data_IF_942612566441
#
_entry.id   IF_942612566441
#
_cell.length_a   1.000
_cell.length_b   1.000
_cell.length_c   1.000
_cell.angle_alpha   90.00
_cell.angle_beta   90.00
_cell.angle_gamma   90.00
#
_symmetry.space_group_name_H-M   'P 1'
#
loop_
_entity.id
_entity.type
_entity.pdbx_description
1 polymer ?
#
# COMPACT_ATOMS: atom_id res chain seq x y z
N UNK A 1 0.60 13.31 10.09
CA UNK A 1 1.34 12.65 10.92
C UNK A 1 1.97 11.06 9.85
N UNK A 2 3.34 10.99 10.00
CA UNK A 2 3.88 9.76 9.31
C UNK A 2 4.38 8.82 10.39
N UNK A 3 4.16 7.30 9.95
CA UNK A 3 5.24 6.82 11.04
C UNK A 3 6.51 6.84 10.57
N UNK A 4 7.23 5.92 11.22
CA UNK A 4 8.77 5.48 11.04
C UNK A 4 8.97 4.51 9.87
N UNK A 5 9.97 4.42 9.01
CA UNK A 5 10.64 3.80 8.32
C UNK A 5 10.59 2.32 9.04
N UNK A 6 11.04 2.18 10.10
CA UNK A 6 11.15 0.85 10.80
C UNK A 6 10.03 0.23 10.95
N UNK A 7 8.69 1.21 11.63
CA UNK A 7 7.56 0.45 12.25
C UNK A 7 6.63 0.32 10.79
N UNK A 8 7.04 1.19 9.56
CA UNK A 8 6.53 1.38 7.86
C UNK A 8 6.64 -0.79 8.13
N UNK A 9 8.08 -0.53 8.28
CA UNK A 9 8.57 -2.25 7.89
C UNK A 9 8.47 -3.31 8.97
N UNK A 10 8.34 -3.07 9.85
CA UNK A 10 7.90 -4.54 11.21
C UNK A 10 6.39 -4.38 10.36
N UNK A 11 5.73 -3.39 10.70
CA UNK A 11 4.27 -3.81 9.62
C UNK A 11 4.04 -4.62 8.29
N UNK A 12 4.95 -4.05 7.35
CA UNK A 12 5.33 -5.19 6.33
C UNK A 12 5.60 -6.56 6.39
N UNK A 13 6.76 -6.96 7.30
CA UNK A 13 7.39 -7.70 7.51
C UNK A 13 5.99 -8.79 8.16
N UNK A 14 5.39 -8.69 9.09
CA UNK A 14 4.58 -9.00 9.39
C UNK A 14 3.28 -9.54 8.55
N UNK A 15 2.75 -8.59 8.03
CA UNK A 15 1.53 -8.82 6.43
C UNK A 15 2.34 -10.01 5.68
N UNK A 16 3.95 -9.89 5.32
CA UNK A 16 4.31 -10.60 4.33
C UNK A 16 3.68 -12.53 4.98
N UNK A 17 4.17 -12.75 6.22
CA UNK A 17 4.04 -14.10 6.58
C UNK A 17 2.54 -14.35 5.89
N UNK A 18 2.04 -13.67 5.95
CA UNK A 18 0.17 -13.81 5.80
C UNK A 18 -0.27 -13.37 4.09
N UNK A 19 0.62 -12.62 3.44
CA UNK A 19 0.26 -11.99 1.92
C UNK A 19 1.34 -11.94 1.50
N UNK A 20 1.54 -13.81 0.66
CA UNK A 20 2.05 -13.90 -0.49
C UNK A 20 2.38 -13.24 -1.57
N UNK A 21 2.05 -11.77 -1.44
CA UNK A 21 2.51 -10.90 -2.33
C UNK A 21 3.46 -9.92 -2.17
N UNK A 22 4.00 -8.89 -3.20
CA UNK A 22 4.44 -7.79 -2.90
C UNK A 22 3.50 -6.51 -2.49
N UNK A 23 4.21 -6.04 -1.20
CA UNK A 23 3.84 -5.24 -0.53
C UNK A 23 4.29 -3.82 -0.41
N UNK A 24 3.89 -2.78 -0.40
CA UNK A 24 4.61 -1.79 0.15
C UNK A 24 3.88 -0.42 0.97
N UNK A 25 4.86 0.04 1.76
CA UNK A 25 3.83 0.72 2.51
C UNK A 25 4.48 2.68 2.52
N UNK A 26 3.13 3.16 1.58
CA UNK A 26 3.53 4.56 0.94
C UNK A 26 2.97 5.71 2.15
N UNK A 27 3.49 6.67 1.94
CA UNK A 27 3.86 7.59 2.74
C UNK A 27 2.49 8.67 2.81
N UNK A 28 1.66 9.71 3.34
CA UNK A 28 1.00 10.51 2.59
C UNK A 28 0.97 11.45 1.53
N UNK A 29 2.70 11.51 1.00
CA UNK A 29 3.01 12.23 0.29
C UNK A 29 3.15 11.22 -1.30
N UNK A 30 2.68 10.25 -1.09
CA UNK A 30 2.96 8.75 -2.09
C UNK A 30 4.06 8.65 -2.56
N UNK A 31 5.08 8.44 -1.48
CA UNK A 31 6.41 7.76 -1.66
C UNK A 31 6.70 6.57 -0.72
N UNK A 32 6.93 5.65 -1.53
CA UNK A 32 7.09 4.42 -0.74
C UNK A 32 8.31 4.58 0.48
N UNK A 33 7.86 4.55 1.39
CA UNK A 33 9.00 4.02 2.65
C UNK A 33 9.37 2.65 3.23
N UNK A 34 8.34 2.04 2.61
CA UNK A 34 9.21 0.52 2.69
C UNK A 34 8.17 -0.20 2.01
N UNK A 35 9.09 -1.36 1.67
CA UNK A 35 8.62 -2.66 0.79
C UNK A 35 9.25 -4.01 1.00
N UNK A 36 7.94 -4.76 0.59
CA UNK A 36 8.87 -6.53 0.65
C UNK A 36 9.77 -6.51 -0.76
N UNK A 37 9.75 -5.32 -2.21
CA UNK A 37 10.83 -5.31 -3.12
C UNK A 37 11.30 -3.89 -2.76
N UNK A 38 12.86 -4.19 -2.17
CA UNK A 38 13.31 -2.88 -1.51
C UNK A 38 13.78 -2.18 -3.24
N UNK A 39 14.11 -2.53 -4.65
CA UNK A 39 14.12 -1.29 -5.43
C UNK A 39 12.76 -0.31 -5.66
N UNK A 40 11.65 -0.75 -5.08
CA UNK A 40 10.67 0.28 -4.74
C UNK A 40 11.03 1.35 -3.67
N UNK A 41 11.86 1.24 -2.95
CA UNK A 41 12.06 1.86 -1.22
C UNK A 41 12.08 3.50 -2.40
N UNK A 42 11.63 4.58 -2.12
CA UNK A 42 11.99 6.28 -2.10
C UNK A 42 11.14 6.18 -3.78
N UNK A 43 10.19 5.47 -4.35
CA UNK A 43 9.59 5.28 -5.57
C UNK A 43 8.59 6.09 -5.35
N UNK A 44 8.17 7.47 -6.65
CA UNK A 44 6.31 7.45 -6.00
C UNK A 44 5.43 6.96 -6.60
N UNK A 45 4.58 7.24 -6.29
CA UNK A 45 3.40 5.95 -6.53
C UNK A 45 2.28 6.70 -6.36
N UNK A 46 1.33 6.83 -7.57
CA UNK A 46 0.56 7.73 -7.58
C UNK A 46 -1.09 7.52 -7.37
N UNK A 47 -1.46 5.84 -7.45
CA UNK A 47 -2.52 5.13 -7.24
C UNK A 47 -2.72 5.51 -5.26
N UNK A 48 -1.89 5.68 -4.54
CA UNK A 48 -2.06 6.02 -3.23
C UNK A 48 -2.51 7.64 -3.00
N UNK A 49 -2.17 8.77 -3.53
CA UNK A 49 -2.38 10.06 -3.52
C UNK A 49 -4.04 9.65 -3.76
N UNK A 50 -4.72 9.04 -4.94
CA UNK A 50 -5.94 8.59 -5.15
C UNK A 50 -6.81 8.24 -4.08
N UNK A 51 -6.13 7.28 -3.30
CA UNK A 51 -6.29 6.50 -2.29
C UNK A 51 -6.86 7.19 -1.20
N UNK A 52 -5.71 8.22 -0.64
CA UNK A 52 -5.97 9.45 0.37
C UNK A 52 -7.04 10.22 0.04
N UNK A 53 -6.79 10.86 -1.14
CA UNK A 53 -7.96 11.71 -1.54
C UNK A 53 -9.33 11.07 -1.64
N UNK A 54 -9.67 9.45 -1.86
CA UNK A 54 -11.06 9.26 -1.74
C UNK A 54 -11.24 8.80 -0.38
N UNK A 55 -10.33 8.60 0.61
CA UNK A 55 -10.52 8.24 2.05
C UNK A 55 -11.41 6.50 1.58
N UNK A 56 -10.76 5.63 0.62
CA UNK A 56 -11.06 3.63 0.57
C UNK A 56 -10.47 3.55 -0.43
N UNK A 57 -10.49 2.29 -0.57
CA UNK A 57 -9.29 1.45 -1.16
C UNK A 57 -9.91 1.81 -2.81
N UNK A 58 -8.50 1.49 -3.67
CA UNK A 58 -8.50 1.54 -4.85
C UNK A 58 -7.74 0.58 -5.57
N UNK A 59 -8.53 0.04 -6.71
CA UNK A 59 -7.89 -1.08 -7.31
C UNK A 59 -7.12 -0.40 -8.70
N UNK A 60 -6.02 -0.96 -8.66
CA UNK A 60 -5.39 -0.48 -10.34
C UNK A 60 -5.32 -1.87 -10.88
N UNK A 61 -6.25 -2.04 -11.94
CA UNK A 61 -6.57 -3.21 -13.02
C UNK A 61 -4.95 -3.49 -14.34
N UNK A 62 -4.46 -1.72 -14.21
CA UNK A 62 -2.81 -2.69 -15.03
C UNK A 62 -1.95 -1.65 -14.42
N UNK A 63 -0.62 -1.46 -14.69
CA UNK A 63 0.93 -1.05 -14.81
C UNK A 63 0.71 0.05 -15.34
N UNK A 64 -0.10 0.89 -16.31
CA UNK A 64 -0.21 1.92 -17.08
C UNK A 64 -1.35 3.11 -16.68
N UNK A 65 -2.13 2.59 -15.35
CA UNK A 65 -3.03 3.15 -15.21
C UNK A 65 -2.71 4.31 -13.93
N UNK A 66 -1.21 4.34 -13.35
CA UNK A 66 -1.23 5.34 -12.09
C UNK A 66 0.04 5.30 -12.22
N UNK A 67 0.92 6.65 -12.65
CA UNK A 67 2.25 6.25 -12.69
C UNK A 67 3.02 5.93 -11.18
N UNK A 68 3.68 5.08 -11.28
CA UNK A 68 4.90 4.66 -10.66
C UNK A 68 4.18 2.93 -9.89
N UNK A 69 2.81 3.12 -10.83
CA UNK A 69 1.71 2.03 -9.46
C UNK A 69 2.00 0.58 -10.54
N UNK A 70 1.79 -0.58 -9.92
CA UNK A 70 1.68 -2.12 -9.99
C UNK A 70 0.47 -2.43 -10.20
N UNK A 71 -0.23 -2.97 -11.25
CA UNK A 71 -1.60 -3.75 -10.37
C UNK A 71 -1.75 -4.43 -9.06
N UNK A 72 -2.73 -4.27 -8.59
CA UNK A 72 -3.12 -4.26 -7.16
C UNK A 72 -4.11 -3.42 -6.58
N UNK A 73 -3.90 -3.50 -5.51
CA UNK A 73 -5.22 -2.28 -4.49
C UNK A 73 -4.56 -2.04 -3.59
N UNK A 74 -4.71 -0.58 -3.41
CA UNK A 74 -4.15 0.10 -2.60
C UNK A 74 -5.29 0.37 -1.35
N UNK A 75 -4.79 0.13 -0.16
CA UNK A 75 -5.85 0.66 0.84
C UNK A 75 -5.49 2.16 2.03
N UNK A 76 -6.21 2.44 2.56
CA UNK A 76 -5.81 3.64 3.31
C UNK A 76 -5.66 3.13 4.99
N UNK A 77 -5.03 3.26 5.47
CA UNK A 77 -4.20 3.24 6.75
C UNK A 77 -4.51 4.48 7.47
N UNK A 78 -5.53 3.92 8.77
CA UNK A 78 -5.94 5.33 9.78
C UNK A 78 -5.70 4.72 11.34
N UNK A 79 -5.35 6.09 11.80
CA UNK A 79 -5.06 5.95 12.93
C UNK A 79 -5.94 7.41 13.35
N UNK A 80 -6.81 7.21 14.24
CA UNK A 80 -7.87 8.25 15.02
C UNK A 80 -8.50 9.03 14.28
N UNK A 81 -9.21 8.22 13.21
CA UNK A 81 -10.09 9.01 11.83
C UNK A 81 -8.87 9.69 10.48
N UNK A 82 -7.79 9.39 11.45
CA UNK A 82 -6.76 10.09 10.05
C UNK A 82 -5.97 9.22 9.00
N UNK A 83 -6.35 9.30 7.91
CA UNK A 83 -5.28 8.39 7.02
C UNK A 83 -3.91 8.72 7.36
N UNK A 84 -3.18 7.81 7.79
CA UNK A 84 -1.29 8.03 8.32
C UNK A 84 -0.66 7.32 7.06
N UNK A 85 -1.08 6.58 6.24
CA UNK A 85 -0.31 6.03 5.29
C UNK A 85 -1.35 5.37 3.92
N UNK A 86 -1.07 4.75 3.13
CA UNK A 86 -1.66 3.75 2.40
C UNK A 86 -0.83 2.00 2.34
N UNK A 87 -1.28 1.37 2.50
CA UNK A 87 -0.81 -0.04 2.05
C UNK A 87 -0.64 -0.70 0.30
N UNK A 88 -0.12 -1.02 0.06
CA UNK A 88 -0.11 -0.99 -1.48
C UNK A 88 -0.03 -2.78 -1.77
N UNK A 89 -1.04 -3.55 -1.99
CA UNK A 89 -0.94 -4.79 -2.32
C UNK A 89 -0.38 -5.22 -3.87
N UNK A 90 0.34 -5.83 -4.54
CA UNK A 90 0.64 -6.01 -5.93
C UNK A 90 0.01 -7.25 -6.12
N UNK A 91 -0.94 -7.67 -7.13
CA UNK A 91 -1.36 -8.82 -7.84
C UNK A 91 -3.15 -8.72 -8.04
N UNK A 92 -3.12 -9.64 -8.38
CA UNK A 92 -4.81 -10.04 -8.91
C UNK A 92 -5.84 -10.28 -7.80
N UNK A 93 -6.87 -9.43 -8.22
CA UNK A 93 -7.95 -9.40 -7.48
C UNK A 93 -8.38 -10.82 -6.78
N UNK A 94 -8.28 -12.14 -7.37
CA UNK A 94 -8.80 -13.47 -7.08
C UNK A 94 -7.35 -13.79 -5.51
N UNK A 95 -6.37 -13.02 -5.82
CA UNK A 95 -4.84 -13.22 -4.70
C UNK A 95 -5.26 -12.15 -3.51
N UNK A 96 -5.53 -10.95 -3.84
CA UNK A 96 -5.83 -10.48 -2.46
C UNK A 96 -7.22 -10.15 -1.66
N UNK A 97 -8.46 -10.28 -2.34
CA UNK A 97 -9.70 -10.02 -2.04
C UNK A 97 -9.80 -11.07 -0.56
N UNK A 98 -9.49 -12.08 0.14
CA UNK A 98 -9.18 -12.63 1.07
C UNK A 98 -8.30 -12.06 2.38
N UNK A 99 -7.70 -11.18 2.02
CA UNK A 99 -6.64 -10.45 2.89
C UNK A 99 -7.03 -9.69 2.90
N UNK A 100 -7.69 -8.50 2.48
CA UNK A 100 -8.74 -7.29 2.75
C UNK A 100 -9.13 -7.25 3.78
N UNK A 101 -10.06 -8.43 4.32
CA UNK A 101 -10.67 -8.68 4.94
C UNK A 101 -9.85 -8.75 6.54
N UNK A 102 -8.57 -8.86 6.91
CA UNK A 102 -7.35 -9.04 7.85
C UNK A 102 -7.27 -7.35 8.21
N UNK A 103 -7.71 -7.08 7.31
CA UNK A 103 -6.90 -4.91 7.53
C UNK A 103 -8.36 -4.00 7.69
N UNK A 104 -9.46 -4.72 7.63
CA UNK A 104 -10.62 -4.50 8.38
C UNK A 104 -11.07 -4.91 9.90
#
# INVERSE_FOLDING_TARGET
>A
MDISTKLATDILIKMKEIINQDLNYINTKGIIIASTNPDRVGNFHEASLVCIKKGKEVIIENDEQYVGSKKGINMPIYFDEVIIGVIGITGEKKKWKNMVKLLE
#
